data_IF_645318263640
#
_entry.id   IF_645318263640
#
_cell.length_a   1.000
_cell.length_b   1.000
_cell.length_c   1.000
_cell.angle_alpha   90.00
_cell.angle_beta   90.00
_cell.angle_gamma   90.00
#
_symmetry.space_group_name_H-M   'P 1'
#
loop_
_entity.id
_entity.type
_entity.pdbx_description
1 polymer ?
#
# COMPACT_ATOMS: atom_id res chain seq x y z
N UNK A 1 17.49 8.13 -18.30
CA UNK A 1 18.01 7.54 -19.45
C UNK A 1 16.98 7.72 -20.67
N UNK A 2 17.56 8.52 -22.05
CA UNK A 2 16.63 8.80 -23.08
C UNK A 2 16.11 7.79 -23.99
N UNK A 3 15.13 6.73 -23.49
CA UNK A 3 14.87 5.28 -24.25
C UNK A 3 14.20 5.74 -25.82
N UNK A 4 14.35 7.26 -26.47
CA UNK A 4 14.24 7.99 -27.82
C UNK A 4 15.72 7.65 -28.57
N UNK A 5 16.59 8.29 -27.55
CA UNK A 5 17.86 8.34 -27.99
C UNK A 5 18.66 7.19 -28.46
N UNK A 6 18.11 5.76 -27.75
CA UNK A 6 18.72 4.70 -27.27
C UNK A 6 17.80 4.03 -29.04
N UNK A 7 17.15 3.97 -28.97
CA UNK A 7 16.03 3.84 -30.56
C UNK A 7 16.37 4.39 -31.75
N UNK A 8 16.97 5.57 -31.57
CA UNK A 8 17.44 6.17 -32.86
C UNK A 8 18.78 5.61 -33.31
N UNK A 9 19.78 4.98 -31.89
CA UNK A 9 21.18 4.13 -32.72
C UNK A 9 21.14 3.02 -33.20
N UNK A 10 19.79 2.44 -32.73
CA UNK A 10 19.71 1.21 -33.28
C UNK A 10 19.10 0.84 -34.90
N UNK A 11 18.58 1.89 -35.05
CA UNK A 11 17.96 2.25 -36.51
C UNK A 11 18.44 1.91 -37.90
N UNK A 12 20.30 1.70 -37.25
CA UNK A 12 21.17 1.77 -38.16
C UNK A 12 21.86 0.58 -38.38
N UNK A 13 21.85 -0.54 -37.84
CA UNK A 13 22.67 -1.76 -38.17
C UNK A 13 21.16 -3.18 -38.78
N UNK A 14 21.63 -3.44 -39.87
CA UNK A 14 21.46 -5.29 -39.72
C UNK A 14 20.04 -6.28 -38.91
N UNK A 15 20.17 -7.46 -39.99
CA UNK A 15 18.78 -8.11 -40.17
C UNK A 15 18.65 -8.52 -38.53
N UNK A 16 19.87 -8.97 -37.49
CA UNK A 16 19.69 -9.13 -36.54
C UNK A 16 18.89 -8.35 -35.29
N UNK A 17 18.66 -6.95 -35.78
CA UNK A 17 17.81 -6.69 -34.59
C UNK A 17 16.39 -6.33 -35.65
N UNK A 18 16.25 -6.60 -36.61
CA UNK A 18 14.46 -7.04 -36.98
C UNK A 18 14.14 -7.97 -35.70
N UNK A 19 14.18 -9.22 -35.36
CA UNK A 19 13.93 -10.30 -34.63
C UNK A 19 14.25 -9.69 -32.90
N UNK A 20 14.74 -9.08 -32.35
CA UNK A 20 14.95 -8.23 -31.51
C UNK A 20 13.96 -7.23 -30.89
N UNK A 21 13.73 -6.20 -32.22
CA UNK A 21 12.61 -5.39 -32.27
C UNK A 21 11.02 -6.22 -32.11
N UNK A 22 11.15 -7.40 -33.01
CA UNK A 22 9.65 -8.08 -33.61
C UNK A 22 9.24 -9.41 -31.44
N UNK A 23 10.83 -9.61 -30.61
CA UNK A 23 10.49 -9.65 -29.26
C UNK A 23 10.52 -8.62 -28.31
N UNK A 24 10.89 -7.65 -28.57
CA UNK A 24 10.31 -6.25 -28.09
C UNK A 24 8.67 -5.90 -28.05
N UNK A 25 8.64 -5.76 -29.53
CA UNK A 25 6.86 -5.55 -30.00
C UNK A 25 6.43 -6.73 -29.37
N UNK A 26 6.54 -8.07 -29.02
CA UNK A 26 5.90 -8.92 -28.80
C UNK A 26 5.95 -8.94 -27.29
N UNK A 27 6.76 -8.91 -26.64
CA UNK A 27 6.84 -8.40 -25.05
C UNK A 27 6.22 -7.06 -24.82
N UNK A 28 6.05 -5.94 -25.54
CA UNK A 28 5.00 -5.22 -25.34
C UNK A 28 3.39 -5.10 -25.83
N UNK A 29 3.35 -6.17 -26.31
CA UNK A 29 1.57 -6.60 -27.18
C UNK A 29 1.30 -7.53 -26.14
N UNK A 30 2.02 -8.45 -25.25
CA UNK A 30 1.56 -9.40 -24.00
C UNK A 30 1.33 -8.56 -22.58
N UNK A 31 2.25 -7.15 -22.85
CA UNK A 31 2.07 -6.27 -21.91
C UNK A 31 0.28 -5.77 -21.76
N UNK A 32 -0.55 -6.47 -22.73
CA UNK A 32 -1.99 -5.68 -22.50
C UNK A 32 -2.64 -5.81 -21.14
N UNK A 33 -3.15 -4.61 -20.39
CA UNK A 33 -3.93 -4.53 -19.06
C UNK A 33 -3.10 -4.18 -18.35
N UNK A 34 -2.14 -3.07 -18.06
CA UNK A 34 -1.33 -2.77 -17.21
C UNK A 34 -2.41 -2.35 -15.58
N UNK A 35 -2.58 -2.89 -14.81
CA UNK A 35 -2.91 -2.33 -13.56
C UNK A 35 -2.45 -1.02 -13.02
N UNK A 36 -3.22 -0.38 -12.86
CA UNK A 36 -3.05 0.90 -12.13
C UNK A 36 -3.32 0.86 -10.74
N UNK A 37 -2.19 1.34 -10.04
CA UNK A 37 -2.12 1.22 -8.79
C UNK A 37 -1.55 2.68 -8.49
N UNK A 38 -2.51 3.17 -7.84
CA UNK A 38 -2.13 4.15 -7.07
C UNK A 38 -1.37 4.81 -5.97
N UNK A 39 -0.29 5.29 -5.65
CA UNK A 39 0.54 5.33 -4.57
C UNK A 39 0.66 6.68 -3.92
N UNK A 40 0.31 6.85 -2.69
CA UNK A 40 0.62 8.37 -2.19
C UNK A 40 2.42 8.38 -1.83
N UNK A 41 2.49 9.18 -2.42
CA UNK A 41 4.13 9.49 -2.35
C UNK A 41 4.20 11.08 -2.39
N UNK A 42 4.67 11.59 -1.33
CA UNK A 42 5.11 13.24 -1.12
C UNK A 42 5.72 13.17 0.66
N UNK A 43 6.34 14.38 1.20
CA UNK A 43 6.79 14.50 2.53
C UNK A 43 6.01 13.43 3.67
N UNK A 44 4.47 13.23 3.52
CA UNK A 44 3.68 12.55 4.41
C UNK A 44 4.00 10.58 4.34
N UNK A 45 4.46 10.41 2.90
CA UNK A 45 4.35 8.82 2.70
C UNK A 45 5.66 8.78 1.80
N UNK A 46 6.65 8.69 1.91
CA UNK A 46 7.79 8.52 1.39
C UNK A 46 8.42 7.35 1.66
N UNK A 47 8.36 6.58 2.78
CA UNK A 47 8.56 5.29 3.43
C UNK A 47 8.30 3.79 2.04
N UNK A 48 9.47 3.55 0.99
CA UNK A 48 8.74 2.85 0.37
C UNK A 48 10.46 1.86 0.20
N UNK A 49 10.42 0.59 0.16
CA UNK A 49 11.29 -0.02 -0.72
C UNK A 49 11.17 0.07 -2.03
N UNK A 50 12.37 0.30 -2.28
CA UNK A 50 12.66 0.68 -3.96
C UNK A 50 12.51 -0.27 -4.66
N UNK A 51 13.17 -1.40 -4.14
CA UNK A 51 13.15 -2.93 -5.20
C UNK A 51 11.52 -3.51 -4.78
N UNK A 52 10.49 -3.00 -4.31
CA UNK A 52 9.31 -3.91 -3.99
C UNK A 52 8.70 -2.79 -4.93
N UNK A 53 8.48 -1.40 -5.34
CA UNK A 53 7.90 -0.44 -6.26
C UNK A 53 8.23 -1.09 -7.55
N UNK A 54 9.83 -1.73 -8.15
CA UNK A 54 10.33 -1.96 -9.37
C UNK A 54 9.38 -3.45 -9.54
N UNK A 55 9.15 -4.25 -8.20
CA UNK A 55 8.49 -5.57 -8.49
C UNK A 55 6.99 -5.38 -9.25
N UNK A 56 5.96 -4.24 -8.67
CA UNK A 56 5.13 -4.20 -9.15
C UNK A 56 4.70 -3.81 -10.84
N UNK A 57 5.88 -3.52 -11.18
CA UNK A 57 6.20 -3.34 -12.87
C UNK A 57 6.80 -4.20 -13.63
N UNK A 58 7.12 -5.53 -12.58
CA UNK A 58 7.87 -6.47 -13.08
C UNK A 58 6.39 -7.91 -12.80
N UNK A 59 5.37 -7.21 -12.01
CA UNK A 59 3.90 -7.71 -12.24
C UNK A 59 2.81 -7.45 -12.99
N UNK A 60 3.46 -6.31 -13.84
CA UNK A 60 2.32 -5.88 -14.86
C UNK A 60 1.75 -4.29 -14.62
N UNK A 61 1.58 -3.94 -13.15
CA UNK A 61 1.43 -2.59 -12.62
C UNK A 61 2.40 -1.18 -13.22
N UNK A 62 0.75 0.00 -13.36
CA UNK A 62 1.69 1.03 -13.49
C UNK A 62 1.64 1.88 -11.97
N UNK A 63 3.12 2.27 -11.84
CA UNK A 63 2.37 3.07 -10.29
C UNK A 63 2.02 4.20 -10.95
N UNK A 64 1.03 4.89 -9.87
CA UNK A 64 1.01 6.22 -10.17
C UNK A 64 0.70 6.84 -8.91
N UNK A 65 1.88 7.84 -8.84
CA UNK A 65 1.87 8.82 -7.53
C UNK A 65 1.10 9.96 -7.52
N UNK A 66 0.67 9.98 -6.12
CA UNK A 66 -0.46 10.63 -5.73
C UNK A 66 0.42 11.78 -4.89
N UNK A 67 0.30 12.88 -4.54
CA UNK A 67 0.77 13.98 -3.76
C UNK A 67 -0.49 14.08 -3.04
N UNK A 68 -0.69 13.17 -1.68
CA UNK A 68 -1.70 13.49 -0.90
C UNK A 68 -1.57 15.75 0.21
N UNK A 69 -0.84 16.02 -0.02
CA UNK A 69 -0.90 17.53 -0.04
C UNK A 69 -1.47 18.28 -0.31
N UNK A 70 -0.95 18.52 -2.16
CA UNK A 70 -1.21 19.10 -3.27
C UNK A 70 -2.59 18.54 -4.17
N UNK A 71 -2.50 16.74 -4.62
CA UNK A 71 -4.10 16.91 -4.99
C UNK A 71 -4.95 16.79 -4.53
N UNK A 72 -6.04 17.19 -5.18
CA UNK A 72 -7.41 17.56 -4.41
C UNK A 72 -8.29 15.99 -5.30
N UNK A 73 -7.77 15.11 -5.86
CA UNK A 73 -8.46 14.35 -6.24
C UNK A 73 -7.85 12.65 -6.46
N UNK A 74 -8.17 11.38 -6.62
CA UNK A 74 -7.81 10.35 -6.69
C UNK A 74 -7.99 10.47 -8.23
N UNK A 75 -6.53 10.14 -8.95
CA UNK A 75 -6.98 9.51 -10.38
C UNK A 75 -7.80 8.56 -10.78
N UNK A 76 -8.48 8.99 -11.58
CA UNK A 76 -9.38 7.71 -12.29
C UNK A 76 -8.95 6.67 -12.96
N UNK A 77 -10.34 5.66 -12.77
CA UNK A 77 -9.40 3.83 -13.14
C UNK A 77 -7.91 3.49 -12.53
N UNK A 78 -7.89 3.63 -11.23
CA UNK A 78 -7.08 2.95 -10.43
C UNK A 78 -7.58 1.53 -10.00
N UNK A 79 -6.70 0.85 -9.93
CA UNK A 79 -7.56 -0.58 -10.53
C UNK A 79 -6.95 -1.10 -8.29
N UNK A 80 -5.71 -0.67 -7.71
CA UNK A 80 -5.84 -0.57 -6.58
C UNK A 80 -4.87 1.27 -5.76
N UNK A 81 -5.18 0.65 -4.40
CA UNK A 81 -4.18 1.54 -3.72
C UNK A 81 -3.18 1.22 -2.85
N UNK A 82 -1.94 1.60 -2.67
CA UNK A 82 -1.22 1.33 -1.60
C UNK A 82 -0.50 3.17 -1.20
N UNK A 83 -0.92 3.02 0.34
CA UNK A 83 0.05 3.70 1.46
C UNK A 83 0.68 3.58 1.91
N UNK A 84 2.39 3.96 1.64
CA UNK A 84 3.03 3.74 2.73
C UNK A 84 3.24 4.16 3.69
N UNK A 85 4.38 3.68 4.54
CA UNK A 85 4.76 4.35 5.42
C UNK A 85 5.40 6.05 5.21
N UNK A 86 5.68 6.36 6.74
CA UNK A 86 6.10 8.00 6.97
C UNK A 86 5.76 8.13 8.16
N UNK A 87 5.50 9.80 8.15
CA UNK A 87 4.90 10.79 9.14
C UNK A 87 4.02 11.64 8.90
N UNK A 88 2.82 11.25 8.95
CA UNK A 88 1.82 12.11 8.49
C UNK A 88 1.01 13.19 9.88
N UNK A 89 1.79 12.76 10.93
CA UNK A 89 1.77 13.71 12.20
C UNK A 89 2.33 15.19 11.65
N UNK A 90 3.71 15.40 11.05
CA UNK A 90 4.46 16.20 10.93
C UNK A 90 3.96 17.20 9.94
N UNK A 91 2.55 16.75 8.29
CA UNK A 91 1.82 17.38 8.29
C UNK A 91 0.53 17.56 8.25
N UNK A 92 -0.31 17.27 9.74
CA UNK A 92 -1.41 16.44 9.54
C UNK A 92 -2.23 17.84 9.29
N UNK A 93 -2.14 18.77 9.45
CA UNK A 93 -2.57 20.28 9.41
C UNK A 93 -3.14 20.28 7.97
N UNK A 94 -1.97 19.63 6.99
CA UNK A 94 -2.37 20.46 5.28
C UNK A 94 -3.11 18.73 5.14
N UNK A 95 -2.93 17.58 5.67
CA UNK A 95 -3.98 16.63 5.67
C UNK A 95 -5.19 16.68 5.87
N UNK A 96 -5.16 17.03 6.99
CA UNK A 96 -6.59 17.35 7.02
C UNK A 96 -7.19 18.10 6.51
N UNK A 97 -6.48 19.66 6.05
CA UNK A 97 -7.78 20.27 5.00
C UNK A 97 -8.07 19.51 3.47
N UNK A 98 -7.53 18.72 3.25
CA UNK A 98 -7.59 18.20 1.50
C UNK A 98 -8.84 16.76 2.27
N UNK A 99 -9.95 17.51 2.01
CA UNK A 99 -11.41 17.22 2.36
C UNK A 99 -11.65 15.95 1.25
N UNK A 100 -11.41 16.94 0.01
CA UNK A 100 -11.81 15.83 -1.07
C UNK A 100 -10.94 14.97 -1.78
N UNK A 101 -10.00 14.81 -1.59
CA UNK A 101 -8.73 13.48 -1.56
C UNK A 101 -9.35 12.29 -0.57
N UNK A 102 -9.47 12.94 0.79
CA UNK A 102 -9.85 12.18 1.82
C UNK A 102 -11.20 11.11 1.82
N UNK A 103 -12.21 12.06 0.94
CA UNK A 103 -13.41 11.68 0.55
C UNK A 103 -13.00 10.66 -0.65
N UNK A 104 -12.45 10.89 -1.95
CA UNK A 104 -12.17 9.73 -2.77
C UNK A 104 -11.46 8.80 -2.18
N UNK A 105 -10.96 8.94 -1.77
CA UNK A 105 -9.71 7.40 -0.54
C UNK A 105 -10.95 6.54 0.06
N UNK A 106 -12.20 7.46 0.94
CA UNK A 106 -12.78 6.64 1.65
C UNK A 106 -13.82 6.14 1.00
N UNK A 107 -14.07 6.94 -0.42
CA UNK A 107 -15.17 6.17 -1.14
C UNK A 107 -14.57 4.84 -2.47
N UNK A 108 -13.41 5.03 -2.62
CA UNK A 108 -12.68 3.82 -3.04
C UNK A 108 -12.17 2.61 -2.07
N UNK A 109 -12.03 3.09 -0.75
CA UNK A 109 -12.50 1.59 -0.14
C UNK A 109 -14.13 1.11 0.03
N UNK A 110 -14.62 2.35 0.42
CA UNK A 110 -16.17 1.62 0.57
C UNK A 110 -16.76 1.03 -0.32
N UNK A 111 -16.32 1.22 -1.81
CA UNK A 111 -16.59 0.42 -3.14
C UNK A 111 -15.81 -0.74 -3.48
N UNK A 112 -15.26 -0.99 -2.30
CA UNK A 112 -14.76 -2.72 -1.92
C UNK A 112 -13.21 -2.52 -3.40
N UNK A 113 -12.30 -1.61 -3.33
CA UNK A 113 -11.67 -1.41 -3.66
C UNK A 113 -10.44 -1.92 -3.24
N UNK A 114 -9.09 -2.80 -4.28
CA UNK A 114 -8.64 -3.13 -3.27
C UNK A 114 -7.30 -1.86 -2.78
N UNK A 115 -6.95 -2.19 -1.27
CA UNK A 115 -6.42 -1.46 -0.47
C UNK A 115 -5.02 -1.88 0.32
N UNK A 116 -3.87 -1.52 0.16
CA UNK A 116 -3.27 -2.07 0.91
C UNK A 116 -2.34 -0.97 1.56
N UNK A 117 -2.19 -0.30 3.08
CA UNK A 117 -1.64 0.54 3.43
C UNK A 117 -0.44 0.18 4.77
N UNK A 118 0.48 1.00 5.50
CA UNK A 118 1.62 0.62 5.89
C UNK A 118 1.43 1.84 6.91
N UNK A 119 1.92 1.63 8.50
CA UNK A 119 2.20 2.30 9.73
C UNK A 119 1.18 3.54 8.90
N UNK A 120 2.28 4.77 8.64
CA UNK A 120 1.65 6.04 8.11
C UNK A 120 0.99 5.82 7.31
N UNK A 121 0.17 5.22 6.66
CA UNK A 121 -0.74 4.99 5.65
C UNK A 121 -2.53 4.76 6.80
N UNK A 122 -1.92 3.66 7.74
CA UNK A 122 -2.89 2.97 8.55
C UNK A 122 -2.97 4.49 9.94
N UNK A 123 -2.49 5.29 9.94
CA UNK A 123 -2.56 5.95 10.85
C UNK A 123 -3.45 7.22 10.24
N UNK A 124 -3.28 7.67 9.15
CA UNK A 124 -4.22 8.42 7.89
C UNK A 124 -5.33 7.84 7.91
N UNK A 125 -5.93 6.59 7.37
CA UNK A 125 -6.92 5.91 7.56
C UNK A 125 -7.39 6.14 8.95
N UNK A 126 -7.50 6.57 9.79
CA UNK A 126 -7.52 6.63 11.09
C UNK A 126 -9.06 7.62 11.13
N UNK A 127 -9.75 7.65 11.79
CA UNK A 127 -10.77 8.39 12.13
C UNK A 127 -10.12 9.82 12.51
N UNK A 128 -8.93 9.55 13.72
CA UNK A 128 -8.46 11.25 14.13
C UNK A 128 -7.01 10.59 14.47
N UNK A 129 -6.01 11.49 13.92
CA UNK A 129 -4.55 11.00 14.57
C UNK A 129 -4.39 12.67 15.70
N UNK A 130 -3.86 12.06 16.68
CA UNK A 130 -3.48 12.88 17.66
C UNK A 130 -1.83 13.57 17.68
N UNK A 131 -1.58 14.85 17.51
CA UNK A 131 -0.34 14.70 17.63
C UNK A 131 0.10 16.19 18.48
N UNK A 132 0.91 16.22 18.87
CA UNK A 132 1.16 17.88 19.85
C UNK A 132 0.18 18.26 20.82
N UNK A 133 -0.76 17.56 21.46
CA UNK A 133 -1.90 17.58 22.34
C UNK A 133 -2.89 18.35 21.21
N UNK A 134 -2.98 18.12 19.57
CA UNK A 134 -4.24 18.16 18.63
C UNK A 134 -4.60 17.32 18.05
N UNK A 135 -5.97 17.48 17.28
CA UNK A 135 -6.77 16.29 16.75
C UNK A 135 -7.06 16.85 15.62
N UNK A 136 -6.64 16.00 14.70
CA UNK A 136 -6.99 15.97 13.01
C UNK A 136 -7.56 15.13 12.43
N UNK A 137 -8.71 15.57 12.05
CA UNK A 137 -9.66 14.16 11.46
C UNK A 137 -8.92 14.00 9.92
N UNK A 138 -8.83 12.21 10.19
CA UNK A 138 -8.31 12.20 8.71
C UNK A 138 -9.13 11.71 7.76
N UNK A 139 -9.04 9.96 7.08
CA UNK A 139 -10.01 9.77 5.95
C UNK A 139 -10.93 8.83 6.64
N UNK A 140 -11.21 8.47 8.12
CA UNK A 140 -11.86 7.94 8.67
C UNK A 140 -12.88 6.33 8.34
N UNK A 141 -11.73 5.63 7.64
CA UNK A 141 -12.13 4.30 7.21
C UNK A 141 -11.86 3.10 8.58
N UNK A 142 -11.01 3.29 9.36
CA UNK A 142 -10.27 2.73 10.49
C UNK A 142 -11.25 3.49 11.72
N UNK A 143 -11.92 2.77 12.62
CA UNK A 143 -12.85 3.04 13.56
C UNK A 143 -11.78 3.71 14.65
N UNK A 144 -10.83 4.04 14.82
CA UNK A 144 -9.83 4.38 15.71
C UNK A 144 -8.82 6.01 15.87
N UNK A 145 -8.34 6.06 16.68
CA UNK A 145 -8.02 7.44 16.90
C UNK A 145 -5.78 6.68 16.96
N UNK A 146 -4.93 7.26 16.86
CA UNK A 146 -4.11 7.40 16.58
C UNK A 146 -3.21 8.33 17.40
N UNK A 147 -2.85 8.32 18.61
CA UNK A 147 -1.87 9.30 19.01
C UNK A 147 -0.44 8.90 19.12
N UNK A 148 0.19 10.46 18.96
CA UNK A 148 1.43 9.56 18.45
C UNK A 148 2.41 10.26 20.20
N UNK A 149 2.91 8.98 20.38
CA UNK A 149 3.65 8.65 21.95
C UNK A 149 4.52 9.43 22.10
N UNK A 150 5.86 10.03 22.99
CA UNK A 150 6.70 10.09 23.29
C UNK A 150 8.07 9.70 23.08
N UNK A 151 7.56 8.39 23.03
CA UNK A 151 8.71 6.62 22.86
C UNK A 151 8.11 6.14 22.00
N UNK A 152 9.14 5.12 21.67
CA UNK A 152 8.32 4.18 20.59
C UNK A 152 7.57 3.22 21.07
N UNK A 153 6.51 3.18 20.25
CA UNK A 153 5.13 2.00 20.40
C UNK A 153 5.72 1.17 19.88
N UNK A 154 6.35 0.49 18.84
CA UNK A 154 6.53 -0.70 17.69
C UNK A 154 8.04 -0.08 17.72
N UNK A 155 9.01 -1.15 17.45
CA UNK A 155 10.51 -0.96 17.07
C UNK A 155 11.53 -2.16 17.24
N UNK A 156 11.48 -2.49 15.98
CA UNK A 156 13.06 -3.37 14.98
C UNK A 156 11.99 -4.90 14.42
N UNK A 157 12.76 -5.99 14.50
CA UNK A 157 11.85 -6.92 13.36
C UNK A 157 10.83 -7.63 14.02
N UNK A 158 9.63 -7.77 13.37
CA UNK A 158 8.61 -8.32 13.89
C UNK A 158 8.60 -9.45 13.11
N UNK A 159 7.55 -10.82 13.79
CA UNK A 159 7.18 -11.61 13.24
C UNK A 159 5.68 -11.55 13.01
N UNK A 160 4.74 -11.85 12.24
CA UNK A 160 3.60 -11.90 12.22
C UNK A 160 3.08 -13.16 11.45
N UNK A 161 2.16 -13.99 12.25
CA UNK A 161 1.25 -14.92 10.87
C UNK A 161 0.00 -14.92 10.90
N UNK A 162 -0.53 -14.41 9.35
CA UNK A 162 -1.70 -14.49 9.30
C UNK A 162 -2.99 -15.51 9.62
N UNK A 163 -3.98 -15.21 9.91
CA UNK A 163 -4.99 -16.49 10.63
C UNK A 163 -5.75 -16.63 9.08
N UNK A 164 -6.03 -17.90 9.30
CA UNK A 164 -7.03 -18.16 8.56
C UNK A 164 -7.75 -16.96 7.64
N UNK A 165 -8.54 -17.58 6.52
CA UNK A 165 -9.20 -16.26 6.00
C UNK A 165 -8.81 -15.04 5.87
N UNK A 166 -8.13 -14.84 5.37
CA UNK A 166 -6.78 -13.33 5.20
C UNK A 166 -7.37 -13.16 3.60
N UNK A 167 -7.18 -12.13 3.50
CA UNK A 167 -7.03 -11.41 2.31
C UNK A 167 -6.65 -11.21 1.27
N UNK A 168 -5.09 -11.91 1.06
CA UNK A 168 -4.62 -12.12 0.27
C UNK A 168 -3.99 -13.53 -0.15
N UNK A 169 -4.95 -14.80 0.77
CA UNK A 169 -4.51 -16.32 0.56
C UNK A 169 -3.34 -16.26 0.99
N UNK A 170 -2.85 -16.04 2.01
CA UNK A 170 -1.45 -16.29 2.80
C UNK A 170 -1.88 -17.86 3.52
N UNK A 171 -0.58 -18.31 3.23
CA UNK A 171 -1.24 -19.21 4.15
C UNK A 171 -0.69 -18.85 5.39
N UNK A 172 -1.46 -19.43 6.43
CA UNK A 172 -1.68 -19.11 7.97
C UNK A 172 -0.68 -20.31 8.37
N UNK A 173 0.39 -21.20 7.65
CA UNK A 173 1.23 -21.34 8.43
C UNK A 173 2.76 -20.78 8.45
N UNK A 174 2.93 -20.19 7.81
CA UNK A 174 3.92 -19.01 7.12
C UNK A 174 3.92 -18.15 8.53
N UNK A 175 5.30 -17.86 8.61
CA UNK A 175 5.91 -16.97 9.69
C UNK A 175 6.45 -15.69 8.87
N UNK A 176 5.81 -14.24 8.75
CA UNK A 176 6.36 -13.76 7.78
C UNK A 176 7.08 -12.68 8.86
N UNK A 177 8.44 -12.52 8.01
CA UNK A 177 9.26 -11.54 8.43
C UNK A 177 9.40 -10.24 8.22
N UNK A 178 9.50 -9.19 8.94
CA UNK A 178 9.13 -7.94 8.07
C UNK A 178 9.45 -7.08 9.57
N UNK A 179 9.24 -5.64 9.90
CA UNK A 179 9.95 -4.47 10.92
C UNK A 179 8.55 -3.87 10.94
N UNK A 180 9.03 -2.85 12.46
CA UNK A 180 8.38 -1.85 12.29
C UNK A 180 8.72 -0.50 13.01
N UNK A 181 8.63 0.33 13.04
CA UNK A 181 9.01 1.52 13.90
C UNK A 181 7.78 2.73 13.52
N UNK A 182 7.48 2.49 14.42
CA UNK A 182 6.04 3.84 14.82
C UNK A 182 5.57 4.45 16.42
N UNK A 183 5.89 5.07 16.59
CA UNK A 183 5.42 6.16 17.75
C UNK A 183 3.77 6.02 17.75
N UNK A 184 3.58 5.77 17.27
CA UNK A 184 1.83 5.76 17.06
C UNK A 184 1.03 4.67 17.90
N UNK A 185 0.46 4.95 18.79
CA UNK A 185 -0.46 4.00 19.49
C UNK A 185 -2.04 4.42 19.24
N UNK A 186 -2.75 2.99 18.73
CA UNK A 186 -4.21 3.12 18.52
C UNK A 186 -4.80 2.97 19.49
N UNK A 187 -5.52 3.81 19.95
CA UNK A 187 -6.55 4.33 21.32
C UNK A 187 -8.01 3.37 21.03
N UNK A 188 -8.61 2.34 22.18
CA UNK A 188 -9.71 2.08 22.07
C UNK A 188 -10.35 1.95 20.85
N UNK A 189 -9.86 -0.17 20.66
CA UNK A 189 -11.25 -0.68 19.88
C UNK A 189 -10.59 -2.03 19.78
N UNK A 190 -12.22 -2.67 20.29
CA UNK A 190 -12.25 -4.17 20.55
C UNK A 190 -12.69 -4.17 19.07
N UNK A 191 -13.54 -3.52 18.40
CA UNK A 191 -13.74 -3.26 17.11
C UNK A 191 -12.50 -3.67 15.64
N UNK A 192 -11.37 -2.95 16.13
CA UNK A 192 -10.00 -3.22 15.02
C UNK A 192 -9.72 -4.82 15.39
N UNK A 193 -9.40 -5.02 16.96
CA UNK A 193 -8.55 -5.86 17.72
C UNK A 193 -9.45 -7.25 17.00
N UNK A 194 -10.97 -7.54 16.81
CA UNK A 194 -11.35 -8.08 16.01
C UNK A 194 -11.32 -8.14 14.31
N UNK A 195 -11.25 -7.40 13.95
CA UNK A 195 -10.67 -7.57 12.09
C UNK A 195 -9.17 -7.67 12.64
N UNK A 196 -8.43 -8.31 12.87
CA UNK A 196 -7.20 -8.37 12.90
C UNK A 196 -7.26 -9.69 12.39
N UNK A 197 -6.18 -9.79 11.05
CA UNK A 197 -6.05 -11.22 10.62
C UNK A 197 -4.82 -11.81 10.42
N UNK A 198 -3.66 -11.10 11.38
CA UNK A 198 -2.18 -11.67 11.92
C UNK A 198 -2.06 -11.31 13.11
N UNK A 199 -1.39 -12.97 14.31
CA UNK A 199 -0.87 -12.80 15.53
C UNK A 199 0.44 -12.12 15.17
N UNK A 200 0.45 -11.23 16.27
CA UNK A 200 1.84 -11.18 16.07
C UNK A 200 3.00 -11.85 17.10
N UNK A 201 4.26 -12.47 16.39
CA UNK A 201 4.51 -13.74 17.46
C UNK A 201 5.91 -13.09 18.08
N UNK A 202 6.14 -11.67 17.54
CA UNK A 202 7.37 -10.59 17.95
C UNK A 202 7.66 -9.34 17.50
N UNK A 203 7.17 -8.38 18.21
CA UNK A 203 7.15 -6.93 18.02
C UNK A 203 5.33 -6.48 18.31
N UNK A 204 5.22 -5.29 17.86
CA UNK A 204 4.06 -4.41 18.70
C UNK A 204 2.50 -4.46 17.79
N UNK A 205 2.73 -4.59 16.46
CA UNK A 205 1.83 -4.09 15.65
C UNK A 205 0.68 -3.15 15.78
N UNK A 206 -0.80 -3.51 15.84
CA UNK A 206 -1.58 -2.39 16.46
C UNK A 206 -2.03 -2.78 17.49
N UNK A 207 -1.58 -3.64 18.59
CA UNK A 207 -2.23 -3.79 19.60
C UNK A 207 -1.05 -4.52 20.88
N UNK A 208 0.07 -4.89 20.22
CA UNK A 208 0.76 -5.55 21.05
C UNK A 208 0.49 -7.42 21.05
N UNK A 209 -0.34 -7.90 20.04
CA UNK A 209 -1.12 -9.23 19.93
C UNK A 209 -1.79 -9.32 18.51
N UNK A 210 -1.88 -8.56 17.81
CA UNK A 210 -2.47 -8.52 16.56
C UNK A 210 -1.99 -7.21 15.86
N UNK A 211 -1.82 -7.92 14.60
CA UNK A 211 -1.63 -7.11 12.89
C UNK A 211 -2.59 -6.83 12.27
N UNK A 212 -2.55 -6.80 11.21
CA UNK A 212 -3.50 -7.04 8.96
C UNK A 212 -4.63 -6.96 9.69
N UNK A 213 -4.92 -5.36 10.39
CA UNK A 213 -6.81 -4.92 9.96
C UNK A 213 -6.89 -5.06 8.34
N UNK A 214 -8.61 -5.84 8.34
CA UNK A 214 -8.63 -5.98 7.65
C UNK A 214 -10.52 -5.45 7.61
N UNK A 215 -10.67 -4.32 6.85
CA UNK A 215 -11.80 -4.26 6.05
C UNK A 215 -12.49 -4.00 5.05
N UNK A 216 -13.41 -4.49 4.50
CA UNK A 216 -14.04 -4.65 2.75
C UNK A 216 -12.27 -5.29 2.07
N UNK A 217 -11.84 -4.89 1.30
CA UNK A 217 -10.67 -5.08 0.33
C UNK A 217 -9.92 -4.07 0.96
N UNK A 218 -9.68 -3.60 2.25
CA UNK A 218 -8.51 -3.24 2.60
C UNK A 218 -7.62 -3.88 3.82
N UNK A 219 -6.49 -4.04 3.61
CA UNK A 219 -5.54 -4.54 4.75
C UNK A 219 -4.87 -3.32 5.22
N UNK A 220 -4.69 -3.24 6.03
CA UNK A 220 -3.62 -2.25 7.26
C UNK A 220 -3.13 -2.70 7.92
N UNK A 221 -1.63 -2.20 7.97
CA UNK A 221 -0.50 -2.73 9.11
C UNK A 221 -0.27 -1.59 9.88
N UNK A 222 0.55 -1.61 10.98
CA UNK A 222 1.59 -1.23 11.53
C UNK A 222 3.18 -1.92 11.32
N UNK A 223 2.50 -2.68 10.91
CA UNK A 223 4.43 -3.65 10.44
C UNK A 223 4.22 -3.32 9.06
N UNK A 224 5.86 -3.28 8.26
CA UNK A 224 6.12 -2.80 7.23
C UNK A 224 6.76 -4.45 6.72
N UNK A 225 5.66 -4.78 5.62
CA UNK A 225 6.22 -6.04 4.89
C UNK A 225 7.54 -5.81 3.43
N UNK A 226 8.43 -6.73 3.69
CA UNK A 226 9.33 -6.91 2.80
C UNK A 226 9.09 -7.61 1.77
N UNK A 227 9.48 -7.70 0.24
CA UNK A 227 9.26 -8.57 -0.64
C UNK A 227 10.29 -9.22 -0.57
N UNK A 228 10.17 -10.51 -0.33
CA UNK A 228 11.50 -11.68 -0.71
C UNK A 228 10.82 -13.11 -1.30
N UNK A 229 11.86 -13.53 -2.08
CA UNK A 229 11.52 -15.07 -2.51
C UNK A 229 10.37 -15.67 -1.25
N UNK A 230 10.67 -15.54 -0.27
CA UNK A 230 10.02 -16.44 0.91
C UNK A 230 8.81 -15.33 0.95
N UNK A 231 8.00 -14.67 0.62
CA UNK A 231 7.22 -14.26 1.05
C UNK A 231 7.10 -12.87 0.03
N UNK A 232 6.61 -12.89 -1.17
CA UNK A 232 6.18 -12.09 -2.22
C UNK A 232 5.14 -11.09 -2.39
N UNK A 233 5.23 -10.10 -0.95
CA UNK A 233 4.16 -9.77 -0.66
C UNK A 233 3.34 -8.81 -1.64
N UNK A 234 4.02 -8.32 -2.53
CA UNK A 234 3.42 -7.26 -4.10
C UNK A 234 3.13 -7.98 -4.68
N UNK A 235 3.16 -9.54 -5.14
CA UNK A 235 2.68 -10.45 -5.89
C UNK A 235 1.04 -10.63 -5.23
N UNK A 236 0.99 -11.06 -4.27
CA UNK A 236 0.40 -11.52 -3.17
C UNK A 236 -1.38 -10.31 -3.30
N UNK A 237 -0.69 -9.25 -3.19
CA UNK A 237 -1.57 -7.93 -3.31
C UNK A 237 -2.14 -7.48 -5.31
N UNK A 238 -0.91 -7.60 -5.91
CA UNK A 238 -1.24 -7.90 -7.30
C UNK A 238 -2.86 -8.76 -7.60
N UNK A 239 -1.76 -10.10 -7.51
CA UNK A 239 -3.04 -11.06 -7.53
C UNK A 239 -3.96 -11.09 -6.90
N UNK A 240 -4.50 -10.19 -5.74
CA UNK A 240 -5.52 -9.89 -5.10
C UNK A 240 -6.58 -8.91 -6.23
N UNK A 241 -5.74 -7.89 -6.43
CA UNK A 241 -5.92 -6.85 -7.80
C UNK A 241 -6.90 -7.53 -8.71
N UNK A 242 -5.91 -8.45 -9.41
CA UNK A 242 -6.35 -9.31 -10.62
C UNK A 242 -7.88 -9.76 -10.33
N UNK A 243 -8.22 -10.86 -8.89
CA UNK A 243 -9.33 -10.95 -9.10
C UNK A 243 -10.42 -10.24 -8.75
N UNK A 244 -10.25 -9.03 -7.89
CA UNK A 244 -11.95 -8.07 -7.73
C UNK A 244 -12.12 -7.35 -8.77
N UNK A 245 -10.53 -7.63 -9.74
CA UNK A 245 -11.00 -6.50 -11.24
C UNK A 245 -11.82 -7.42 -12.32
N UNK A 246 -11.58 -9.03 -12.20
CA UNK A 246 -12.15 -9.70 -12.82
C UNK A 246 -13.69 -10.17 -12.39
N UNK A 247 -13.80 -9.95 -10.79
CA UNK A 247 -14.90 -9.87 -9.90
C UNK A 247 -15.69 -8.93 -10.69
N UNK A 248 -15.54 -7.61 -10.93
CA UNK A 248 -16.53 -6.58 -11.33
C UNK A 248 -16.85 -6.40 -12.59
N UNK A 249 -15.44 -7.40 -13.61
CA UNK A 249 -16.08 -7.23 -14.69
C UNK A 249 -17.00 -8.04 -15.41
N UNK A 250 -17.88 -9.36 -14.86
CA UNK A 250 -18.10 -9.99 -14.81
C UNK A 250 -19.98 -10.09 -14.17
N UNK A 251 -19.89 -8.65 -13.37
CA UNK A 251 -21.37 -8.26 -13.31
C UNK A 251 -21.90 -7.30 -13.88
#
# INVERSE_FOLDING_TARGET
VDIKKIERNFYKSNSADHEILDEIRLYKKEVKKIMRIGILYDQSFGFYYSDDLEKFSQYGAELIYINSIQDKRLPKKLDGLFIGGGFPEIVASKLEKNIQLKLDIKDFIMNNNPCYVECGGLMYLCNKLIYDKKKYNMVGVIPGTCEIQNSPVGRGYVKIQFKKNNLWNVDCKKIIKCHEFHYAKLKNNTSISNNCFSNVLRGYGINGQADSYQYKNLLANFSHLRHTESFPWVKYFIDFVKRQKSDKDNR
#
